data_IF_258597936730
#
_entry.id   IF_258597936730
#
_cell.length_a   1.000
_cell.length_b   1.000
_cell.length_c   1.000
_cell.angle_alpha   90.00
_cell.angle_beta   90.00
_cell.angle_gamma   90.00
#
_symmetry.space_group_name_H-M   'P 1'
#
loop_
_entity.id
_entity.type
_entity.pdbx_description
1 polymer ?
#
# COMPACT_ATOMS: atom_id res chain seq x y z
N UNK A 1 34.80 8.25 29.31
CA UNK A 1 34.57 8.35 30.33
C UNK A 1 33.67 9.38 31.08
N UNK A 2 32.95 9.08 32.04
CA UNK A 2 32.23 9.64 33.17
C UNK A 2 31.20 10.32 33.13
N UNK A 3 29.82 10.52 33.50
CA UNK A 3 29.48 9.47 34.31
C UNK A 3 27.72 9.13 34.87
N UNK A 4 27.44 7.58 34.60
CA UNK A 4 26.11 7.31 34.78
C UNK A 4 26.05 7.05 36.28
N UNK A 5 25.40 8.10 37.04
CA UNK A 5 24.88 8.50 38.19
C UNK A 5 24.07 7.10 38.67
N UNK A 6 23.96 6.65 39.85
CA UNK A 6 22.88 5.64 39.48
C UNK A 6 21.43 6.49 40.67
N UNK A 7 20.64 6.36 39.92
CA UNK A 7 19.06 7.21 39.79
C UNK A 7 18.87 6.66 40.91
N UNK A 8 18.78 7.36 42.11
CA UNK A 8 18.24 7.09 43.25
C UNK A 8 16.64 6.16 42.93
N UNK A 9 16.98 5.15 43.18
CA UNK A 9 15.70 4.21 43.04
C UNK A 9 14.50 4.76 43.89
N UNK A 10 13.19 5.05 43.34
CA UNK A 10 12.17 4.94 44.10
C UNK A 10 12.33 4.03 44.99
N UNK A 11 11.46 4.22 46.10
CA UNK A 11 11.20 3.15 47.55
C UNK A 11 10.51 2.30 47.35
N UNK A 12 9.67 2.52 46.10
CA UNK A 12 8.55 1.37 44.92
C UNK A 12 9.35 0.60 43.94
N UNK A 13 11.06 1.43 43.74
CA UNK A 13 11.16 0.54 42.35
C UNK A 13 12.42 -0.71 43.07
N UNK A 14 11.13 -1.99 43.53
CA UNK A 14 11.51 -3.01 44.12
C UNK A 14 12.21 -4.13 42.70
N UNK A 15 13.11 -4.56 42.75
CA UNK A 15 13.75 -5.32 41.69
C UNK A 15 12.46 -6.35 40.78
N UNK A 16 12.22 -6.72 39.69
CA UNK A 16 11.61 -7.63 39.44
C UNK A 16 11.58 -9.27 40.00
N UNK A 17 12.67 -9.12 40.38
CA UNK A 17 12.65 -10.75 40.91
C UNK A 17 11.57 -10.36 42.42
N UNK A 18 11.82 -9.54 43.29
CA UNK A 18 11.02 -9.50 44.27
C UNK A 18 9.61 -8.94 44.20
N UNK A 19 9.20 -8.88 43.15
CA UNK A 19 7.84 -8.26 42.76
C UNK A 19 7.05 -9.54 42.70
N UNK A 20 7.57 -10.72 42.04
CA UNK A 20 6.86 -12.36 42.19
C UNK A 20 6.94 -12.43 43.16
N UNK A 21 8.12 -12.35 43.92
CA UNK A 21 8.10 -13.20 45.38
C UNK A 21 6.69 -12.89 46.29
N UNK A 22 6.25 -11.72 46.64
CA UNK A 22 5.23 -10.79 47.25
C UNK A 22 3.87 -11.29 46.33
N UNK A 23 3.85 -11.20 45.02
CA UNK A 23 2.51 -11.56 44.02
C UNK A 23 2.49 -13.11 44.73
N UNK A 24 3.11 -14.12 44.77
CA UNK A 24 2.90 -15.43 44.99
C UNK A 24 2.33 -15.57 46.66
N UNK A 25 3.37 -14.65 47.53
CA UNK A 25 2.82 -14.80 48.97
C UNK A 25 1.43 -14.26 48.96
N UNK A 26 0.91 -13.25 48.45
CA UNK A 26 0.00 -12.62 48.49
C UNK A 26 -1.45 -13.49 47.84
N UNK A 27 -1.05 -14.27 46.90
CA UNK A 27 -1.64 -15.11 46.14
C UNK A 27 -2.10 -15.83 46.90
N UNK A 28 -2.46 -16.17 48.49
CA UNK A 28 -2.65 -17.21 49.47
C UNK A 28 -4.09 -16.55 49.63
N UNK A 29 -3.96 -15.19 49.66
CA UNK A 29 -5.66 -14.66 50.00
C UNK A 29 -6.50 -15.22 48.70
N UNK A 30 -7.65 -15.40 48.73
CA UNK A 30 -8.32 -15.94 47.96
C UNK A 30 -9.21 -14.46 47.32
N UNK A 31 -9.45 -13.29 48.00
CA UNK A 31 -9.81 -12.56 47.40
C UNK A 31 -8.33 -11.57 46.39
N UNK A 32 -7.23 -11.60 46.82
CA UNK A 32 -6.35 -10.73 46.09
C UNK A 32 -6.26 -11.79 44.87
N UNK A 33 -6.14 -13.09 44.80
CA UNK A 33 -6.00 -13.87 43.75
C UNK A 33 -7.12 -13.97 42.82
N UNK A 34 -8.40 -13.53 43.33
CA UNK A 34 -9.55 -13.33 42.42
C UNK A 34 -9.60 -12.11 41.62
N UNK A 35 -8.88 -11.05 42.11
CA UNK A 35 -8.51 -9.95 41.75
C UNK A 35 -7.47 -9.63 40.88
N UNK A 36 -6.48 -10.87 41.30
CA UNK A 36 -5.22 -10.90 40.35
C UNK A 36 -5.50 -11.35 38.94
N UNK A 37 -6.30 -12.35 39.02
CA UNK A 37 -6.52 -13.30 37.65
C UNK A 37 -7.62 -12.68 36.99
N UNK A 38 -8.60 -11.77 37.22
CA UNK A 38 -9.23 -10.90 36.34
C UNK A 38 -8.73 -9.08 35.99
N UNK A 39 -7.53 -9.20 36.67
CA UNK A 39 -6.64 -7.90 36.43
C UNK A 39 -6.22 -8.31 34.90
N UNK A 40 -5.22 -9.70 35.23
CA UNK A 40 -4.62 -10.31 34.68
C UNK A 40 -5.10 -10.73 32.86
N UNK A 41 -6.76 -11.44 33.19
CA UNK A 41 -7.09 -11.25 31.97
C UNK A 41 -7.60 -10.25 31.46
N UNK A 42 -8.08 -9.07 31.91
CA UNK A 42 -8.12 -7.83 31.13
C UNK A 42 -7.06 -6.84 30.37
N UNK A 43 -5.99 -7.18 31.17
CA UNK A 43 -4.80 -6.58 30.57
C UNK A 43 -4.35 -7.74 29.20
N UNK A 44 -4.66 -9.30 29.50
CA UNK A 44 -4.16 -9.85 28.16
C UNK A 44 -5.45 -9.63 27.45
N UNK A 45 -6.51 -9.29 27.26
CA UNK A 45 -7.39 -8.80 26.10
C UNK A 45 -6.80 -7.33 25.98
N UNK A 46 -6.72 -6.32 26.40
CA UNK A 46 -6.20 -5.12 26.18
C UNK A 46 -4.97 -5.37 25.18
N UNK A 47 -3.91 -5.88 25.65
CA UNK A 47 -2.67 -6.33 24.71
C UNK A 47 -2.81 -7.23 23.56
N UNK A 48 -3.84 -8.20 23.72
CA UNK A 48 -4.21 -8.67 22.36
C UNK A 48 -5.06 -7.82 21.42
N UNK A 49 -5.74 -7.01 22.17
CA UNK A 49 -6.53 -6.09 21.20
C UNK A 49 -5.21 -4.95 20.39
N UNK A 50 -4.30 -4.95 20.97
CA UNK A 50 -3.22 -4.05 20.67
C UNK A 50 -2.51 -4.74 19.51
N UNK A 51 -1.72 -5.89 19.97
CA UNK A 51 -0.73 -6.83 19.05
C UNK A 51 -2.16 -6.71 17.33
N UNK A 52 -3.23 -6.97 17.84
CA UNK A 52 -4.24 -7.49 16.32
C UNK A 52 -4.08 -6.26 15.74
N UNK A 53 -4.29 -5.23 16.48
CA UNK A 53 -4.40 -3.89 15.35
C UNK A 53 -2.54 -3.93 14.99
N UNK A 54 -1.75 -3.75 15.73
CA UNK A 54 -0.53 -3.73 15.05
C UNK A 54 -0.33 -4.32 14.17
N UNK A 55 -0.84 -5.89 14.08
CA UNK A 55 -0.39 -6.88 13.07
C UNK A 55 -1.09 -6.63 11.99
N UNK A 56 -2.76 -6.31 12.11
CA UNK A 56 -3.52 -6.21 10.91
C UNK A 56 -2.89 -4.58 10.12
N UNK A 57 -2.37 -3.45 10.90
CA UNK A 57 -1.68 -2.32 10.28
C UNK A 57 -0.69 -2.72 9.17
N UNK A 58 0.20 -3.70 9.77
CA UNK A 58 1.84 -4.43 9.61
C UNK A 58 1.15 -4.88 8.40
N UNK A 59 0.43 -5.61 7.93
CA UNK A 59 -0.26 -6.83 7.07
C UNK A 59 -0.60 -5.73 5.84
N UNK A 60 -1.78 -4.76 6.15
CA UNK A 60 -2.15 -3.75 5.33
C UNK A 60 -1.43 -3.30 4.56
N UNK A 61 -0.31 -2.52 5.18
CA UNK A 61 0.75 -2.40 4.49
C UNK A 61 2.01 -2.84 3.71
N UNK A 62 1.96 -4.07 4.27
CA UNK A 62 2.74 -5.00 3.52
C UNK A 62 1.89 -5.61 2.00
N UNK A 63 0.27 -5.75 1.97
CA UNK A 63 -0.57 -6.06 1.46
C UNK A 63 -0.47 -4.43 0.27
N UNK A 64 -1.04 -3.39 0.64
CA UNK A 64 -0.22 -2.06 -0.11
C UNK A 64 0.89 -2.14 -1.03
N UNK A 65 2.18 -2.28 -0.11
CA UNK A 65 3.22 -2.61 -0.52
C UNK A 65 3.53 -3.30 -2.27
N UNK A 66 3.32 -4.96 -1.42
CA UNK A 66 3.12 -5.79 -2.12
C UNK A 66 2.06 -5.78 -3.34
N UNK A 67 0.63 -5.15 -3.60
CA UNK A 67 0.27 -4.88 -4.58
C UNK A 67 0.54 -3.99 -5.91
N UNK A 68 1.14 -2.87 -4.94
CA UNK A 68 1.67 -2.04 -6.09
C UNK A 68 3.00 -2.48 -6.64
N UNK A 69 3.75 -3.18 -6.01
CA UNK A 69 4.96 -4.04 -6.46
C UNK A 69 4.57 -5.10 -7.74
N UNK A 70 3.78 -5.89 -7.72
CA UNK A 70 2.66 -6.01 -8.46
C UNK A 70 1.90 -5.75 -9.66
N UNK A 71 0.96 -4.68 -9.77
CA UNK A 71 1.15 -3.36 -10.28
C UNK A 71 1.94 -3.35 -11.21
N UNK A 72 3.37 -2.46 -10.66
CA UNK A 72 4.59 -2.24 -11.28
C UNK A 72 5.21 -3.44 -12.36
N UNK A 73 5.59 -4.40 -11.75
CA UNK A 73 5.95 -5.62 -12.22
C UNK A 73 4.42 -6.07 -13.70
N UNK A 74 3.63 -6.15 -13.65
CA UNK A 74 2.74 -6.63 -14.26
C UNK A 74 2.15 -5.55 -16.00
N UNK A 75 2.46 -4.52 -15.42
CA UNK A 75 1.99 -3.47 -16.22
C UNK A 75 3.31 -2.85 -16.86
N UNK A 76 3.22 -3.76 -18.25
CA UNK A 76 4.33 -2.82 -19.09
C UNK A 76 4.52 -1.26 -19.10
N UNK A 77 3.94 -0.51 -19.12
CA UNK A 77 3.77 1.19 -19.22
C UNK A 77 4.26 1.51 -18.26
N UNK A 78 4.21 0.75 -17.23
CA UNK A 78 4.81 1.42 -16.16
C UNK A 78 6.55 1.37 -15.97
N UNK A 79 6.47 -0.10 -16.23
CA UNK A 79 8.41 -0.45 -16.23
C UNK A 79 8.77 -0.02 -17.21
N UNK A 80 8.01 0.54 -18.36
CA UNK A 80 8.59 1.15 -19.34
C UNK A 80 8.67 3.19 -19.12
N UNK A 81 7.72 3.33 -17.94
CA UNK A 81 7.90 5.01 -17.56
C UNK A 81 8.99 4.80 -16.30
N UNK A 82 9.79 4.22 -15.69
CA UNK A 82 10.88 3.76 -14.90
C UNK A 82 12.34 3.69 -15.64
N UNK A 83 12.45 2.72 -16.77
CA UNK A 83 13.19 2.85 -17.76
C UNK A 83 13.42 3.97 -18.32
N UNK A 84 12.88 4.81 -18.57
CA UNK A 84 12.39 6.05 -19.05
C UNK A 84 13.76 7.22 -18.71
N UNK A 85 14.28 7.59 -17.80
CA UNK A 85 15.12 8.29 -17.77
C UNK A 85 16.54 7.56 -17.39
N UNK A 86 16.63 5.85 -18.12
CA UNK A 86 17.72 5.33 -18.14
C UNK A 86 17.96 4.65 -19.45
N UNK A 87 17.39 4.40 -20.43
CA UNK A 87 17.34 3.76 -21.42
C UNK A 87 17.58 5.05 -22.75
N UNK A 88 18.26 4.46 -23.76
CA UNK A 88 18.40 5.65 -25.27
C UNK A 88 17.03 5.90 -25.66
N UNK A 89 16.35 7.00 -25.91
CA UNK A 89 14.87 7.45 -26.48
C UNK A 89 14.96 6.38 -27.55
N UNK A 90 15.65 6.18 -28.26
CA UNK A 90 15.31 5.30 -29.77
C UNK A 90 15.36 3.87 -29.26
N UNK A 91 15.88 3.05 -28.32
CA UNK A 91 15.34 1.49 -27.37
C UNK A 91 13.89 1.96 -26.83
N UNK A 92 13.43 2.74 -26.05
CA UNK A 92 12.61 2.69 -25.48
C UNK A 92 11.39 2.96 -26.90
N UNK A 93 11.67 3.99 -28.01
CA UNK A 93 10.19 3.63 -29.07
C UNK A 93 9.98 2.27 -29.90
N UNK A 94 11.21 1.55 -29.82
CA UNK A 94 11.04 -0.26 -29.92
C UNK A 94 10.23 -0.92 -29.06
N UNK A 95 10.18 -0.63 -27.94
CA UNK A 95 9.44 -1.28 -26.74
C UNK A 95 7.86 -1.76 -27.04
N UNK A 96 7.47 -2.74 -27.33
CA UNK A 96 6.18 -2.83 -27.60
C UNK A 96 5.21 -2.44 -27.25
N UNK A 97 5.19 -1.60 -25.87
CA UNK A 97 4.31 -1.04 -25.61
C UNK A 97 3.88 0.24 -26.25
N UNK A 98 5.28 0.88 -26.96
CA UNK A 98 5.40 2.26 -27.63
C UNK A 98 4.84 2.20 -28.81
N UNK A 99 4.87 0.59 -29.82
CA UNK A 99 4.61 0.19 -30.58
C UNK A 99 2.68 0.08 -30.75
N UNK A 100 2.59 -0.51 -29.59
CA UNK A 100 1.02 -0.25 -29.17
C UNK A 100 0.43 0.88 -29.45
N UNK A 101 0.65 1.39 -28.64
CA UNK A 101 -0.06 2.68 -28.61
C UNK A 101 0.56 3.54 -30.00
N UNK A 102 1.24 3.58 -30.30
CA UNK A 102 1.74 4.46 -31.56
C UNK A 102 0.13 3.58 -32.92
N UNK A 103 0.21 2.38 -32.94
CA UNK A 103 -0.63 1.45 -33.78
C UNK A 103 -1.79 1.84 -33.54
N UNK A 104 -2.60 2.08 -31.93
CA UNK A 104 -3.56 2.36 -31.67
C UNK A 104 -4.19 4.46 -32.26
N UNK A 105 -3.14 4.95 -32.04
CA UNK A 105 -3.17 6.72 -32.75
C UNK A 105 -3.53 6.78 -34.03
N UNK A 106 -2.62 5.24 -34.71
CA UNK A 106 -2.51 5.37 -36.18
C UNK A 106 -4.25 4.79 -36.24
N UNK A 107 -4.94 3.99 -35.56
CA UNK A 107 -6.08 3.40 -35.79
C UNK A 107 -7.09 4.40 -35.79
N UNK A 108 -7.06 5.31 -35.09
CA UNK A 108 -7.75 6.49 -34.36
C UNK A 108 -7.52 7.73 -35.49
N UNK A 109 -6.33 7.81 -36.17
CA UNK A 109 -6.28 8.87 -37.23
C UNK A 109 -7.02 8.18 -38.33
N UNK A 110 -7.05 6.81 -38.80
CA UNK A 110 -7.97 6.08 -40.11
C UNK A 110 -9.07 6.26 -39.62
N UNK A 111 -9.69 5.82 -38.48
CA UNK A 111 -10.80 6.45 -38.53
C UNK A 111 -11.45 7.47 -38.46
N UNK A 112 -10.66 8.51 -38.14
CA UNK A 112 -10.68 9.75 -39.07
C UNK A 112 -10.96 10.37 -39.99
N UNK A 113 -10.24 10.02 -40.37
CA UNK A 113 -9.68 10.17 -41.88
C UNK A 113 -11.33 9.69 -42.57
N UNK A 114 -11.61 8.31 -42.55
CA UNK A 114 -12.62 7.51 -42.89
C UNK A 114 -14.06 8.49 -42.48
N UNK A 115 -14.35 8.50 -41.61
CA UNK A 115 -15.14 9.97 -41.22
C UNK A 115 -15.46 10.96 -41.88
N UNK A 116 -14.03 11.65 -41.70
CA UNK A 116 -14.20 13.00 -42.84
C UNK A 116 -14.16 12.42 -44.39
N UNK A 117 -13.74 11.30 -44.95
CA UNK A 117 -14.52 10.99 -46.57
C UNK A 117 -15.77 10.75 -46.39
N UNK A 118 -16.52 9.99 -45.41
CA UNK A 118 -17.73 9.84 -45.72
C UNK A 118 -18.53 10.76 -45.72
N UNK A 119 -18.34 11.96 -44.97
CA UNK A 119 -18.65 12.81 -44.41
C UNK A 119 -18.98 13.85 -45.77
N UNK A 120 -17.91 14.32 -46.64
CA UNK A 120 -17.36 14.95 -47.26
C UNK A 120 -18.20 14.46 -49.20
N UNK A 121 -18.02 12.83 -48.43
CA UNK A 121 -19.10 12.20 -49.62
C UNK A 121 -20.57 12.75 -49.51
N UNK A 122 -20.94 12.69 -48.44
CA UNK A 122 -22.16 12.81 -48.13
C UNK A 122 -22.32 15.04 -48.37
N UNK A 123 -21.83 15.58 -48.27
CA UNK A 123 -21.80 16.50 -48.41
C UNK A 123 -22.01 17.34 -49.99
N UNK A 124 -20.96 16.27 -50.85
CA UNK A 124 -21.18 16.51 -52.71
C UNK A 124 -22.23 15.96 -52.94
N UNK A 125 -22.66 14.76 -52.48
CA UNK A 125 -23.71 14.12 -52.51
C UNK A 125 -25.01 15.26 -52.55
N UNK A 126 -25.00 16.28 -51.82
CA UNK A 126 -26.28 16.78 -50.84
C UNK A 126 -26.24 18.02 -51.77
N UNK A 127 -25.12 18.82 -52.39
CA UNK A 127 -24.92 19.89 -53.00
C UNK A 127 -24.49 19.62 -54.47
N UNK A 128 -24.95 18.04 -55.10
CA UNK A 128 -25.22 17.83 -56.29
C UNK A 128 -26.13 17.57 -56.81
N UNK A 129 -26.90 17.68 -55.99
CA UNK A 129 -28.73 17.65 -56.49
C UNK A 129 -29.33 19.52 -57.02
N UNK A 130 -29.50 19.56 -58.40
CA UNK A 130 -30.07 21.08 -58.04
C UNK A 130 -31.09 21.05 -58.02
N UNK A 131 -31.53 22.10 -56.50
CA UNK A 131 -32.62 22.48 -56.63
C UNK A 131 -33.41 22.88 -57.32
N UNK A 132 -34.15 22.29 -58.43
CA UNK A 132 -35.26 23.03 -59.38
C UNK A 132 -36.29 23.19 -58.84
#
# INVERSE_FOLDING_TARGET
>A
MNAGGPSKGSPYDYQPEWRWYNTLWEMRDKSFRHWYYTSKKRDFKIYWKYQSYQVAEKAFFGFLIGSLIVFIVTNDTSLAILRWPTEDPNELLKSPVWQKKRNEINKRKEDASKLLEDSNYIHNKNTSVPTS
#
